data_IF_084584282060
#
_entry.id   IF_084584282060
#
_cell.length_a   1.000
_cell.length_b   1.000
_cell.length_c   1.000
_cell.angle_alpha   90.00
_cell.angle_beta   90.00
_cell.angle_gamma   90.00
#
_symmetry.space_group_name_H-M   'P 1'
#
loop_
_entity.id
_entity.type
_entity.pdbx_description
1 polymer ?
#
# COMPACT_ATOMS: atom_id res chain seq x y z
N UNK A 1 27.80 33.79 5.86
CA UNK A 1 27.08 33.56 6.74
C UNK A 1 26.11 32.16 6.03
N UNK A 2 26.69 30.99 6.21
CA UNK A 2 25.50 29.85 5.80
C UNK A 2 24.75 29.80 6.54
N UNK A 3 23.20 29.62 6.31
CA UNK A 3 22.18 29.02 7.01
C UNK A 3 22.40 28.05 7.43
N UNK A 4 22.65 27.66 8.63
CA UNK A 4 22.20 26.29 9.19
C UNK A 4 21.18 25.70 9.49
N UNK A 5 21.13 25.68 8.11
CA UNK A 5 19.96 24.34 7.60
C UNK A 5 19.51 23.81 8.86
N UNK A 6 18.28 24.22 9.08
CA UNK A 6 16.45 23.60 9.73
C UNK A 6 16.84 21.70 9.24
N UNK A 7 17.10 21.37 10.41
CA UNK A 7 17.78 20.26 10.35
C UNK A 7 16.14 19.34 10.13
N UNK A 8 15.37 19.01 9.64
CA UNK A 8 14.17 18.84 9.37
C UNK A 8 13.77 17.69 10.49
N UNK A 9 13.30 17.36 11.59
CA UNK A 9 13.18 16.86 12.45
C UNK A 9 13.25 15.40 12.16
N UNK A 10 13.77 14.11 12.87
CA UNK A 10 14.59 12.46 12.73
C UNK A 10 12.62 11.86 13.31
N UNK A 11 12.85 11.01 12.67
CA UNK A 11 11.66 10.21 12.67
C UNK A 11 12.03 8.48 13.41
N UNK A 12 11.78 8.02 14.01
CA UNK A 12 11.67 7.11 15.07
C UNK A 12 10.51 6.34 14.49
N UNK A 13 10.78 4.97 14.00
CA UNK A 13 9.59 4.08 13.83
C UNK A 13 9.78 3.24 15.29
N UNK A 14 7.68 3.00 15.64
CA UNK A 14 8.27 2.25 16.70
C UNK A 14 6.94 1.06 15.92
N UNK A 15 7.46 -0.40 16.15
CA UNK A 15 6.79 -1.01 15.55
C UNK A 15 6.15 -1.99 17.09
N UNK A 16 4.54 -1.57 16.93
CA UNK A 16 3.48 -2.38 17.96
C UNK A 16 3.85 -3.67 17.57
N UNK A 17 3.75 -4.38 15.93
CA UNK A 17 3.68 -5.17 15.75
C UNK A 17 4.86 -6.00 15.09
N UNK A 18 4.86 -7.54 14.92
CA UNK A 18 6.16 -7.48 14.52
C UNK A 18 6.81 -7.53 12.93
N UNK A 19 7.50 -6.61 12.90
CA UNK A 19 8.08 -5.60 11.29
C UNK A 19 8.56 -7.02 10.25
N UNK A 20 9.33 -8.43 10.85
CA UNK A 20 9.43 -9.08 9.55
C UNK A 20 7.92 -9.44 8.95
N UNK A 21 6.46 -9.68 9.62
CA UNK A 21 5.58 -10.24 8.94
C UNK A 21 4.96 -9.03 8.49
N UNK A 22 4.90 -7.94 8.40
CA UNK A 22 4.28 -6.88 7.41
C UNK A 22 5.02 -6.70 6.34
N UNK A 23 3.67 -7.30 4.93
CA UNK A 23 4.53 -6.94 3.79
C UNK A 23 4.89 -5.60 3.05
N UNK A 24 3.53 -4.21 3.96
CA UNK A 24 4.13 -3.17 4.30
C UNK A 24 5.36 -2.33 4.35
N UNK A 25 6.05 -3.05 5.10
CA UNK A 25 7.27 -2.34 5.95
C UNK A 25 8.30 -1.69 5.12
N UNK A 26 8.70 -2.21 4.01
CA UNK A 26 9.71 -1.54 3.28
C UNK A 26 8.85 -0.32 2.45
N UNK A 27 7.76 -0.02 2.23
CA UNK A 27 7.08 0.80 1.50
C UNK A 27 6.86 1.98 2.44
N UNK A 28 6.20 1.07 3.64
CA UNK A 28 6.48 2.46 4.33
C UNK A 28 7.49 3.54 5.34
N UNK A 29 8.79 2.64 5.11
CA UNK A 29 9.89 3.67 5.57
C UNK A 29 10.30 4.27 4.52
N UNK A 30 9.83 4.01 3.36
CA UNK A 30 10.29 4.80 2.05
C UNK A 30 9.83 5.91 1.74
N UNK A 31 8.37 6.06 2.21
CA UNK A 31 7.29 7.04 2.75
C UNK A 31 8.14 7.98 3.50
N UNK A 32 8.91 7.33 4.71
CA UNK A 32 9.94 8.64 6.03
C UNK A 32 11.36 8.88 5.39
N UNK A 33 11.94 8.43 4.14
CA UNK A 33 12.69 8.91 3.38
C UNK A 33 12.84 10.35 3.14
N UNK A 34 14.48 10.95 3.40
CA UNK A 34 15.43 11.08 3.61
C UNK A 34 15.74 10.77 5.25
N UNK A 35 14.22 11.12 6.56
CA UNK A 35 13.83 11.75 7.60
C UNK A 35 14.25 10.51 8.52
N UNK A 36 14.19 9.05 8.24
CA UNK A 36 14.14 8.42 8.61
C UNK A 36 15.48 7.75 9.47
N UNK A 37 15.73 7.48 10.93
CA UNK A 37 16.41 7.39 11.68
C UNK A 37 16.49 5.87 12.04
N UNK A 38 15.90 5.71 13.05
CA UNK A 38 15.77 3.90 13.42
C UNK A 38 14.40 3.41 13.41
N UNK A 39 14.42 2.12 14.06
CA UNK A 39 13.22 1.33 14.44
C UNK A 39 13.16 0.99 15.45
N UNK A 40 12.04 0.75 16.04
CA UNK A 40 12.69 0.02 17.58
C UNK A 40 11.02 -0.84 17.43
N UNK A 41 11.65 -2.18 18.02
CA UNK A 41 10.48 -3.36 18.32
C UNK A 41 9.32 -3.26 19.03
N UNK A 42 8.31 -2.79 19.62
CA UNK A 42 7.88 -2.70 20.87
C UNK A 42 6.06 -4.01 20.38
N UNK A 43 6.33 -4.59 20.02
CA UNK A 43 5.67 -5.62 19.33
C UNK A 43 5.36 -6.84 20.61
N UNK A 44 6.42 -6.92 21.54
CA UNK A 44 6.55 -8.05 22.77
C UNK A 44 7.12 -7.27 24.35
N UNK A 45 7.90 -6.63 23.76
CA UNK A 45 8.93 -5.98 24.66
C UNK A 45 8.87 -4.52 24.45
N UNK A 46 8.75 -3.76 25.51
CA UNK A 46 9.32 -2.32 25.18
C UNK A 46 10.80 -1.90 25.61
N UNK A 47 11.60 -1.67 24.28
CA UNK A 47 12.83 -1.65 24.43
C UNK A 47 12.70 -0.17 24.11
N UNK A 48 13.72 0.32 25.43
CA UNK A 48 13.91 2.07 25.71
C UNK A 48 14.32 2.96 24.23
N UNK A 49 13.88 4.03 24.12
CA UNK A 49 14.66 4.68 22.72
C UNK A 49 15.11 6.34 23.21
N UNK A 50 15.64 6.76 22.86
CA UNK A 50 15.73 8.58 23.07
C UNK A 50 15.57 9.17 21.86
N UNK A 51 14.69 10.18 22.17
CA UNK A 51 13.81 11.28 21.08
C UNK A 51 15.23 12.44 21.05
N UNK A 52 15.95 12.46 19.75
CA UNK A 52 16.41 13.82 18.84
C UNK A 52 15.19 14.81 19.90
N UNK A 53 15.72 16.30 20.52
CA UNK A 53 15.17 16.68 20.55
C UNK A 53 14.18 17.83 19.13
N UNK A 54 12.61 17.35 19.23
CA UNK A 54 11.73 18.15 18.36
C UNK A 54 11.77 16.87 17.42
N UNK A 55 12.23 15.68 18.02
CA UNK A 55 11.82 14.02 17.54
C UNK A 55 10.81 13.85 17.01
N UNK A 56 10.18 13.29 16.13
CA UNK A 56 8.71 12.36 15.51
C UNK A 56 9.05 11.07 15.48
N UNK A 57 8.14 10.88 16.03
CA UNK A 57 7.35 9.13 16.54
C UNK A 57 5.91 9.20 15.12
N UNK A 58 6.58 7.77 14.38
CA UNK A 58 5.32 6.74 14.17
C UNK A 58 5.36 5.46 14.62
N UNK A 59 4.27 5.66 15.09
CA UNK A 59 3.74 4.33 15.96
C UNK A 59 2.92 2.99 15.18
N UNK A 60 3.64 1.94 14.32
CA UNK A 60 2.70 1.39 13.34
C UNK A 60 2.12 0.34 14.36
N UNK A 61 0.73 -0.01 14.19
CA UNK A 61 0.06 -1.05 14.45
C UNK A 61 -0.80 -1.56 13.54
N UNK A 62 -1.12 -3.07 13.26
CA UNK A 62 -1.16 -4.07 12.43
C UNK A 62 -2.54 -4.48 12.88
N UNK A 63 -3.87 -4.49 12.19
CA UNK A 63 -4.64 -5.52 12.40
C UNK A 63 -4.72 -6.97 11.73
N UNK A 64 -3.37 -7.56 11.67
CA UNK A 64 -2.62 -8.74 10.68
C UNK A 64 -3.59 -9.70 11.62
N UNK A 65 -3.48 -9.66 12.79
CA UNK A 65 -3.36 -10.72 13.96
C UNK A 65 -5.06 -10.92 13.78
N UNK A 66 -5.92 -10.38 12.85
CA UNK A 66 -7.62 -10.64 12.52
C UNK A 66 -7.56 -11.61 11.19
N UNK A 67 -6.41 -11.40 10.41
CA UNK A 67 -7.15 -11.46 9.38
C UNK A 67 -6.33 -13.31 8.76
N UNK A 68 -5.32 -14.07 9.89
CA UNK A 68 -5.28 -15.17 9.68
C UNK A 68 -6.36 -16.53 10.63
N UNK A 69 -7.28 -16.86 9.92
CA UNK A 69 -8.30 -18.09 10.39
C UNK A 69 -7.17 -19.11 11.27
N UNK A 70 -6.07 -19.19 11.52
CA UNK A 70 -4.88 -20.26 12.29
C UNK A 70 -4.90 -19.86 13.60
N UNK A 71 -5.11 -18.54 13.74
CA UNK A 71 -4.29 -17.73 15.14
C UNK A 71 -5.75 -18.05 16.28
N UNK A 72 -6.40 -18.99 16.27
CA UNK A 72 -7.30 -19.40 17.28
C UNK A 72 -7.16 -19.21 18.96
N UNK A 73 -5.81 -18.55 18.96
CA UNK A 73 -5.48 -18.33 20.33
C UNK A 73 -5.38 -17.15 20.86
N UNK A 74 -5.21 -15.93 19.65
CA UNK A 74 -4.94 -14.53 19.93
C UNK A 74 -5.72 -13.97 21.04
N UNK A 75 -4.72 -13.55 22.43
CA UNK A 75 -5.44 -12.75 23.28
C UNK A 75 -5.54 -11.51 22.74
N UNK A 76 -6.99 -11.07 22.14
CA UNK A 76 -6.84 -9.76 21.90
C UNK A 76 -7.02 -8.85 23.05
N UNK A 77 -7.54 -8.97 24.07
CA UNK A 77 -7.91 -8.33 25.69
C UNK A 77 -5.48 -8.16 25.48
N UNK A 78 -5.02 -8.89 25.37
CA UNK A 78 -3.43 -8.70 25.77
C UNK A 78 -2.82 -7.98 24.79
N UNK A 79 -3.43 -7.65 23.24
CA UNK A 79 -3.01 -6.99 22.05
C UNK A 79 -3.36 -5.60 22.75
N UNK A 80 -5.03 -5.12 23.43
CA UNK A 80 -5.42 -3.96 23.48
C UNK A 80 -4.55 -3.55 24.83
N UNK A 81 -5.07 -4.36 26.03
CA UNK A 81 -3.15 -4.09 26.82
C UNK A 81 -2.26 -3.09 26.38
N UNK A 82 -1.51 -4.26 25.30
CA UNK A 82 -0.19 -3.28 25.10
C UNK A 82 -0.66 -2.41 24.22
N UNK A 83 -1.27 -2.38 23.96
CA UNK A 83 -1.56 -0.62 22.77
C UNK A 83 -1.85 0.22 23.52
N UNK A 84 -2.42 -0.36 24.96
CA UNK A 84 -2.93 0.99 25.61
C UNK A 84 -1.48 1.76 26.30
N UNK A 85 -0.53 0.49 26.24
CA UNK A 85 0.67 0.68 27.21
C UNK A 85 1.71 1.07 26.08
N UNK A 86 1.72 1.10 24.94
CA UNK A 86 2.71 2.02 23.88
C UNK A 86 1.85 3.39 23.93
N UNK A 87 0.52 3.69 24.17
CA UNK A 87 0.03 4.72 24.09
C UNK A 87 0.23 6.01 25.39
N UNK A 88 0.40 4.95 26.33
CA UNK A 88 0.79 5.80 27.39
C UNK A 88 2.43 6.14 27.91
N UNK A 89 3.00 5.09 27.21
CA UNK A 89 4.41 5.46 26.97
C UNK A 89 4.73 6.56 26.33
N UNK A 90 4.13 7.14 25.01
CA UNK A 90 4.00 7.85 24.15
C UNK A 90 3.45 9.15 24.63
N UNK A 91 2.65 8.86 25.64
CA UNK A 91 1.60 10.51 25.64
C UNK A 91 2.58 11.95 25.80
N UNK A 92 3.64 11.72 26.46
CA UNK A 92 4.55 12.60 26.31
C UNK A 92 4.93 13.36 24.75
N UNK A 93 5.29 12.18 23.57
CA UNK A 93 5.86 12.49 22.22
C UNK A 93 4.78 14.04 21.83
N UNK A 94 5.29 14.82 21.45
CA UNK A 94 4.42 15.79 21.25
C UNK A 94 4.21 15.45 19.10
N UNK A 95 4.64 14.73 18.45
CA UNK A 95 5.08 14.54 17.23
C UNK A 95 4.51 13.31 16.93
N UNK A 96 3.55 12.62 17.54
CA UNK A 96 3.64 11.33 17.58
C UNK A 96 2.25 10.80 16.19
N UNK A 97 2.27 10.72 15.04
CA UNK A 97 1.67 9.51 13.88
C UNK A 97 1.47 8.46 14.20
N UNK A 98 0.02 7.89 14.17
CA UNK A 98 -0.38 6.11 14.11
C UNK A 98 -0.03 6.16 12.68
N UNK A 99 0.61 4.86 12.66
CA UNK A 99 -0.12 4.36 11.06
C UNK A 99 -0.59 2.73 11.79
N UNK A 100 -1.85 2.80 11.02
CA UNK A 100 -2.75 1.42 11.45
C UNK A 100 -3.19 1.00 9.94
N UNK A 101 -2.41 -0.51 9.84
CA UNK A 101 -2.30 -1.19 9.02
C UNK A 101 -3.03 -2.62 8.41
N UNK A 102 -2.85 -3.31 7.63
CA UNK A 102 -3.59 -4.47 7.14
C UNK A 102 -5.28 -4.81 7.91
N UNK A 103 -5.96 -3.63 7.89
CA UNK A 103 -7.31 -3.84 8.51
C UNK A 103 -8.35 -3.74 7.11
N UNK A 104 -7.96 -4.57 6.62
CA UNK A 104 -8.80 -4.26 5.30
C UNK A 104 -10.67 -4.55 5.49
N UNK A 105 -10.78 -5.12 6.76
CA UNK A 105 -12.09 -5.26 6.94
C UNK A 105 -12.80 -4.30 7.61
N UNK A 106 -11.78 -3.44 8.21
CA UNK A 106 -12.20 -2.14 9.21
C UNK A 106 -12.80 -2.47 11.05
N UNK A 107 -12.57 -3.70 11.08
CA UNK A 107 -12.96 -4.47 12.11
C UNK A 107 -12.06 -4.22 13.52
N UNK A 108 -10.68 -4.07 13.38
CA UNK A 108 -9.93 -3.05 14.55
C UNK A 108 -10.36 -1.86 14.20
N UNK A 109 -10.27 -0.92 13.70
CA UNK A 109 -10.82 0.54 13.53
C UNK A 109 -11.94 0.75 14.03
N UNK A 110 -12.71 -0.31 14.10
CA UNK A 110 -14.52 -0.02 14.80
C UNK A 110 -14.11 0.02 16.47
N UNK A 111 -13.33 -0.90 16.86
CA UNK A 111 -12.97 -1.02 18.67
C UNK A 111 -11.87 0.04 19.02
N UNK A 112 -10.79 0.87 17.97
CA UNK A 112 -9.79 1.09 18.23
C UNK A 112 -9.84 2.64 18.10
N UNK A 113 -10.26 3.40 16.95
CA UNK A 113 -10.57 3.95 16.75
C UNK A 113 -11.14 5.28 17.92
N UNK A 114 -12.58 4.81 18.25
CA UNK A 114 -13.01 5.65 19.39
C UNK A 114 -12.52 5.85 20.59
N UNK A 115 -11.78 4.90 20.93
CA UNK A 115 -10.04 4.62 22.53
C UNK A 115 -9.12 6.23 22.27
N UNK A 116 -8.97 5.83 20.75
CA UNK A 116 -7.81 7.59 20.57
C UNK A 116 -7.60 8.20 20.70
N UNK A 117 -7.13 9.39 21.23
CA UNK A 117 -7.09 10.50 22.06
C UNK A 117 -7.27 11.32 20.45
N UNK A 118 -8.21 12.43 20.25
CA UNK A 118 -7.95 12.89 19.22
C UNK A 118 -6.91 13.92 18.70
N UNK A 119 -5.86 14.33 19.50
CA UNK A 119 -4.50 14.08 19.78
C UNK A 119 -3.46 14.14 18.72
N UNK A 120 -3.77 12.40 18.26
CA UNK A 120 -2.87 11.68 17.59
C UNK A 120 -3.67 11.38 16.16
N UNK A 121 -3.03 11.71 14.97
CA UNK A 121 -3.35 11.10 13.35
C UNK A 121 -2.99 10.21 13.63
N UNK A 122 -4.16 9.54 12.53
CA UNK A 122 -4.36 7.96 11.99
C UNK A 122 -3.90 7.91 10.91
N UNK A 123 -3.03 7.58 10.06
CA UNK A 123 -3.24 7.09 8.81
C UNK A 123 -3.36 5.43 8.69
N UNK A 124 -4.58 5.56 7.76
CA UNK A 124 -4.68 4.03 7.43
C UNK A 124 -5.00 3.74 6.31
N UNK A 125 -4.48 2.38 6.21
CA UNK A 125 -4.62 1.60 4.81
C UNK A 125 -6.26 1.25 4.88
N UNK A 126 -7.03 1.22 3.57
CA UNK A 126 -8.06 0.60 3.00
C UNK A 126 -8.78 1.43 3.62
N UNK A 127 -9.81 2.61 2.73
CA UNK A 127 -10.35 3.65 2.95
C UNK A 127 -11.84 2.87 3.61
N UNK A 128 -12.55 3.61 4.40
CA UNK A 128 -13.74 3.56 4.99
C UNK A 128 -14.43 4.16 5.12
N UNK A 129 -15.66 4.99 4.52
CA UNK A 129 -16.76 6.02 4.86
C UNK A 129 -17.25 5.88 6.44
N UNK A 130 -16.69 4.53 7.02
CA UNK A 130 -17.44 4.58 8.27
C UNK A 130 -16.44 5.30 9.26
N UNK A 131 -15.05 5.36 9.18
CA UNK A 131 -14.60 6.63 9.88
C UNK A 131 -14.04 7.81 9.29
N UNK A 132 -14.75 8.25 7.97
CA UNK A 132 -14.76 9.52 7.87
C UNK A 132 -15.63 10.92 8.79
N UNK A 133 -16.01 9.99 9.77
CA UNK A 133 -16.23 11.09 11.35
C UNK A 133 -14.93 11.11 12.45
N UNK A 134 -14.20 10.55 12.02
CA UNK A 134 -12.90 10.88 12.86
C UNK A 134 -11.93 11.38 12.08
N UNK A 135 -12.00 13.33 12.05
CA UNK A 135 -11.31 13.51 11.58
C UNK A 135 -9.58 13.57 11.52
N UNK A 136 -9.27 13.04 12.63
CA UNK A 136 -7.91 12.31 12.98
C UNK A 136 -7.61 11.19 12.00
N UNK A 137 -8.27 10.57 11.42
CA UNK A 137 -8.09 9.50 10.04
C UNK A 137 -7.83 9.86 9.08
N UNK A 138 -7.05 9.55 8.00
CA UNK A 138 -6.60 10.41 7.10
C UNK A 138 -6.40 8.71 6.45
N UNK A 139 -6.85 8.66 5.01
CA UNK A 139 -5.77 7.33 4.37
C UNK A 139 -4.66 7.69 3.76
N UNK A 140 -3.21 6.27 3.63
CA UNK A 140 -2.33 5.99 2.88
C UNK A 140 -3.25 4.35 1.75
N UNK A 141 -2.19 4.83 0.54
CA UNK A 141 -2.28 3.08 -0.12
C UNK A 141 -1.50 2.46 0.45
N UNK A 142 -1.80 1.16 -0.31
CA UNK A 142 -1.11 -0.02 0.61
C UNK A 142 0.29 -0.05 0.77
N UNK A 143 0.70 0.23 -0.97
CA UNK A 143 1.64 0.49 -1.58
C UNK A 143 2.32 -1.00 -2.00
N UNK A 144 3.45 -1.09 -2.77
CA UNK A 144 4.18 -2.44 -3.13
C UNK A 144 4.92 -3.04 -2.08
N UNK A 145 4.85 -3.88 -1.78
CA UNK A 145 5.92 -5.35 -1.13
C UNK A 145 7.34 -5.04 -1.42
N UNK A 146 8.24 -5.35 -0.62
CA UNK A 146 9.63 -5.07 -1.16
C UNK A 146 10.42 -5.71 -2.13
N UNK A 147 9.37 -6.84 -2.76
CA UNK A 147 9.89 -7.44 -3.93
C UNK A 147 9.79 -6.47 -5.08
N UNK A 148 8.92 -5.62 -4.72
CA UNK A 148 8.95 -4.65 -6.10
C UNK A 148 9.80 -3.49 -6.03
N UNK A 149 10.07 -3.54 -4.65
CA UNK A 149 11.33 -2.04 -4.34
C UNK A 149 12.34 -2.46 -4.89
N UNK A 150 12.58 -2.44 -6.11
CA UNK A 150 14.07 -3.44 -6.54
C UNK A 150 14.41 -1.97 -7.77
N UNK A 151 15.46 -1.73 -7.80
CA UNK A 151 16.07 -0.92 -9.23
C UNK A 151 16.09 -1.29 -10.14
N UNK A 152 15.08 -1.89 -11.45
CA UNK A 152 15.02 -2.64 -13.23
C UNK A 152 15.28 -1.34 -13.60
N UNK A 153 16.27 -1.11 -14.81
CA UNK A 153 16.41 -0.46 -15.71
C UNK A 153 14.88 -0.46 -16.48
N UNK A 154 14.57 1.01 -16.94
CA UNK A 154 13.37 0.99 -17.49
C UNK A 154 13.38 0.31 -19.28
N UNK A 155 11.97 -0.55 -19.37
CA UNK A 155 11.48 -1.04 -20.78
C UNK A 155 10.24 -0.36 -21.05
N UNK A 156 10.06 0.34 -22.35
CA UNK A 156 8.97 0.54 -22.64
C UNK A 156 8.18 -0.71 -22.90
N UNK A 157 6.81 -0.26 -22.76
CA UNK A 157 6.08 -1.58 -22.47
C UNK A 157 5.74 -2.46 -23.73
N UNK A 158 6.04 -1.66 -24.87
CA UNK A 158 5.64 -2.19 -26.70
C UNK A 158 6.92 -3.21 -26.83
N UNK A 159 7.66 -3.10 -25.89
CA UNK A 159 8.82 -3.80 -26.53
C UNK A 159 9.22 -4.98 -25.14
N UNK A 160 8.09 -5.50 -24.30
CA UNK A 160 8.05 -6.46 -22.91
C UNK A 160 7.51 -7.82 -23.44
N UNK A 161 7.96 -8.73 -22.89
CA UNK A 161 7.29 -9.89 -23.79
C UNK A 161 6.20 -10.31 -23.51
N UNK A 162 5.24 -10.71 -22.11
CA UNK A 162 4.04 -10.59 -22.24
C UNK A 162 3.13 -9.50 -22.34
N UNK A 163 2.42 -10.12 -23.10
CA UNK A 163 0.67 -8.96 -23.12
C UNK A 163 0.19 -8.78 -22.06
N UNK A 164 0.11 -9.77 -21.25
CA UNK A 164 -0.49 -9.37 -19.70
C UNK A 164 -0.32 -10.83 -18.88
N UNK A 165 -0.30 -10.29 -17.71
CA UNK A 165 0.01 -11.14 -16.78
C UNK A 165 -0.94 -11.01 -15.29
N UNK A 166 -1.25 -12.58 -15.38
CA UNK A 166 -1.71 -12.92 -13.52
C UNK A 166 -0.80 -13.52 -12.94
N UNK A 167 -0.76 -13.65 -11.48
CA UNK A 167 0.20 -14.37 -10.68
C UNK A 167 -0.34 -14.17 -9.08
N UNK A 168 -1.25 -15.49 -8.78
CA UNK A 168 -1.63 -15.54 -7.50
C UNK A 168 -2.74 -16.51 -7.49
N UNK A 169 -3.36 -16.33 -6.48
CA UNK A 169 -4.56 -17.36 -6.43
C UNK A 169 -5.83 -17.04 -6.92
N UNK A 170 -5.87 -18.60 -7.94
CA UNK A 170 -7.04 -18.51 -8.83
C UNK A 170 -8.57 -19.45 -8.52
N UNK A 171 -8.79 -18.81 -7.94
CA UNK A 171 -10.13 -19.35 -7.62
C UNK A 171 -11.71 -19.59 -8.42
N UNK A 172 -11.74 -20.78 -8.88
CA UNK A 172 -13.10 -20.89 -9.77
C UNK A 172 -14.59 -19.72 -9.74
N UNK A 173 -15.08 -19.02 -10.54
CA UNK A 173 -15.77 -18.50 -10.03
C UNK A 173 -15.76 -16.81 -9.58
N UNK A 174 -14.41 -16.42 -9.04
CA UNK A 174 -13.78 -15.56 -8.61
C UNK A 174 -13.92 -14.48 -9.63
N UNK A 175 -13.87 -12.91 -9.17
CA UNK A 175 -12.93 -11.87 -10.32
C UNK A 175 -11.63 -12.54 -11.09
N UNK A 176 -10.77 -13.11 -10.07
CA UNK A 176 -9.32 -13.65 -10.41
C UNK A 176 -9.80 -14.23 -11.70
N UNK A 177 -10.42 -14.95 -11.19
CA UNK A 177 -10.63 -16.62 -12.23
C UNK A 177 -11.49 -15.98 -14.08
N UNK A 178 -12.23 -14.91 -13.74
CA UNK A 178 -12.92 -14.11 -14.68
C UNK A 178 -11.69 -13.53 -15.59
N UNK A 179 -11.12 -12.58 -14.67
CA UNK A 179 -9.90 -11.73 -15.49
C UNK A 179 -9.15 -12.74 -16.29
N UNK A 180 -8.33 -13.88 -15.56
CA UNK A 180 -7.51 -14.74 -16.39
C UNK A 180 -8.20 -15.52 -17.73
N UNK A 181 -9.74 -16.01 -17.60
CA UNK A 181 -10.19 -16.78 -18.70
C UNK A 181 -11.13 -15.31 -19.70
N UNK A 182 -11.02 -14.23 -19.23
CA UNK A 182 -11.38 -13.43 -20.46
C UNK A 182 -10.42 -13.03 -21.05
N UNK A 183 -9.01 -12.77 -20.62
CA UNK A 183 -7.61 -12.82 -21.24
C UNK A 183 -6.90 -13.62 -21.87
N UNK A 184 -7.31 -14.54 -21.57
CA UNK A 184 -6.58 -15.92 -22.27
C UNK A 184 -7.20 -16.39 -23.86
N UNK A 185 -8.87 -15.80 -23.46
CA UNK A 185 -9.90 -16.08 -24.93
C UNK A 185 -9.72 -14.92 -25.41
N UNK A 186 -9.12 -14.07 -25.59
CA UNK A 186 -8.33 -12.77 -26.41
C UNK A 186 -7.55 -12.58 -26.96
N UNK A 187 -6.87 -12.32 -26.01
CA UNK A 187 -5.30 -11.64 -26.56
C UNK A 187 -4.41 -13.15 -25.78
N UNK A 188 -3.53 -13.73 -26.96
CA UNK A 188 -3.29 -14.71 -26.78
C UNK A 188 -1.39 -14.43 -25.84
N UNK A 189 -0.56 -15.67 -25.65
CA UNK A 189 0.77 -15.38 -25.14
C UNK A 189 0.93 -14.67 -24.15
N UNK A 190 -0.43 -13.96 -23.46
CA UNK A 190 0.09 -14.10 -21.58
C UNK A 190 0.60 -14.67 -20.27
N UNK A 191 0.94 -14.69 -19.47
CA UNK A 191 1.20 -15.43 -18.64
C UNK A 191 0.12 -15.59 -17.25
N UNK A 192 -0.10 -17.07 -17.43
CA UNK A 192 -1.05 -16.98 -15.69
C UNK A 192 -0.47 -18.10 -14.80
N UNK A 193 -0.31 -17.93 -13.51
CA UNK A 193 0.47 -18.82 -12.54
C UNK A 193 -0.89 -18.58 -11.65
N UNK A 194 -1.44 -19.68 -11.23
CA UNK A 194 -2.24 -19.91 -10.39
C UNK A 194 -1.36 -20.80 -9.00
N UNK A 195 -1.78 -19.72 -7.70
CA UNK A 195 -1.32 -20.64 -6.60
C UNK A 195 -2.59 -21.37 -5.64
N UNK A 196 -2.24 -21.96 -4.84
CA UNK A 196 -3.14 -22.52 -3.39
C UNK A 196 -3.74 -21.35 -2.73
N UNK A 197 -2.46 -21.24 -2.39
CA UNK A 197 -3.04 -19.77 -0.94
C UNK A 197 -1.80 -18.61 -1.26
N UNK A 198 -2.30 -17.61 -0.47
CA UNK A 198 -1.40 -16.42 -0.37
C UNK A 198 -0.58 -16.78 0.30
N UNK A 199 0.93 -16.23 -0.23
CA UNK A 199 2.53 -16.28 -0.20
C UNK A 199 2.90 -17.83 -0.60
N UNK A 200 2.00 -18.00 -1.48
CA UNK A 200 2.45 -19.61 -1.77
C UNK A 200 2.45 -19.81 -3.67
N UNK A 201 2.50 -18.47 -3.73
CA UNK A 201 3.00 -18.17 -5.67
C UNK A 201 4.43 -17.89 -6.25
N UNK A 202 4.91 -17.81 -6.89
CA UNK A 202 6.10 -18.18 -7.81
C UNK A 202 6.55 -17.19 -6.58
N UNK A 203 8.23 -18.24 -6.77
CA UNK A 203 9.53 -17.28 -5.93
C UNK A 203 9.15 -15.85 -6.32
N UNK A 204 9.61 -14.85 -5.32
CA UNK A 204 9.97 -13.44 -5.49
C UNK A 204 10.52 -12.59 -7.26
N UNK A 205 11.98 -13.43 -7.26
CA UNK A 205 12.88 -13.11 -8.20
C UNK A 205 11.96 -13.63 -9.36
N UNK A 206 11.30 -14.47 -9.98
CA UNK A 206 10.89 -14.92 -10.60
C UNK A 206 9.15 -14.29 -10.79
N UNK A 207 8.34 -13.95 -9.61
CA UNK A 207 7.50 -13.22 -10.46
C UNK A 207 7.86 -11.57 -10.46
N UNK A 208 8.82 -11.42 -10.08
CA UNK A 208 9.39 -9.56 -10.32
C UNK A 208 9.42 -9.70 -11.43
N UNK A 209 10.24 -10.80 -12.41
CA UNK A 209 10.42 -10.69 -13.49
C UNK A 209 9.47 -10.81 -14.68
N UNK A 210 8.54 -11.76 -14.29
CA UNK A 210 7.63 -11.47 -15.12
C UNK A 210 6.44 -10.63 -15.46
N UNK A 211 6.61 -9.67 -14.03
CA UNK A 211 5.78 -8.99 -13.70
C UNK A 211 5.90 -7.23 -14.78
N UNK A 212 7.78 -7.55 -14.52
CA UNK A 212 8.80 -6.46 -15.11
C UNK A 212 8.50 -7.10 -16.66
N UNK A 213 8.38 -8.22 -16.84
CA UNK A 213 8.21 -8.65 -18.71
C UNK A 213 6.72 -8.42 -19.22
N UNK A 214 5.95 -8.01 -18.33
CA UNK A 214 4.24 -7.55 -18.61
C UNK A 214 4.15 -6.77 -19.24
N UNK A 215 3.29 -6.28 -20.01
CA UNK A 215 2.62 -4.97 -20.65
C UNK A 215 1.29 -4.66 -19.70
N UNK A 216 0.60 -5.27 -19.40
CA UNK A 216 -0.36 -5.46 -18.61
C UNK A 216 -0.27 -6.28 -17.48
N UNK A 217 -0.91 -6.01 -16.28
CA UNK A 217 -0.92 -7.13 -14.86
C UNK A 217 -2.17 -7.10 -14.47
N UNK A 218 -2.47 -8.22 -14.46
CA UNK A 218 -4.59 -8.38 -14.14
C UNK A 218 -4.59 -8.16 -12.49
N UNK A 219 -5.18 -6.87 -12.05
CA UNK A 219 -4.91 -6.78 -10.62
C UNK A 219 -6.66 -6.69 -10.25
N UNK A 220 -7.07 -7.69 -10.56
CA UNK A 220 -8.33 -7.78 -9.59
C UNK A 220 -8.23 -7.83 -8.34
N UNK A 221 -9.61 -7.11 -7.62
CA UNK A 221 -9.94 -6.87 -6.52
C UNK A 221 -9.17 -7.93 -5.19
N UNK A 222 -9.32 -7.42 -4.08
CA UNK A 222 -8.87 -8.32 -2.62
C UNK A 222 -10.02 -8.65 -2.16
N UNK A 223 -10.53 -8.82 -1.21
CA UNK A 223 -11.46 -9.49 -0.50
C UNK A 223 -12.79 -8.23 -0.77
N UNK A 224 -12.24 -7.02 0.00
CA UNK A 224 -13.04 -6.32 -0.14
C UNK A 224 -12.60 -4.66 -0.90
N UNK A 225 -11.17 -4.20 -1.12
CA UNK A 225 -10.87 -3.43 -1.62
C UNK A 225 -10.45 -3.87 -3.03
N UNK A 226 -10.57 -2.88 -4.21
CA UNK A 226 -9.89 -2.95 -5.40
C UNK A 226 -8.36 -2.96 -5.49
N UNK A 227 -7.75 -1.79 -4.19
CA UNK A 227 -6.62 -1.98 -4.32
C UNK A 227 -5.59 -3.55 -3.71
N UNK A 228 -4.88 -3.82 -4.48
CA UNK A 228 -4.07 -4.94 -4.06
C UNK A 228 -2.51 -4.75 -3.74
N UNK A 229 -1.22 -5.80 -3.67
CA UNK A 229 -0.09 -5.61 -3.73
C UNK A 229 0.13 -5.72 -5.27
N UNK A 230 -0.18 -6.48 -5.91
CA UNK A 230 -0.21 -6.53 -6.98
C UNK A 230 0.06 -5.30 -8.27
N UNK A 231 -1.51 -4.15 -8.06
CA UNK A 231 -1.44 -2.68 -7.93
C UNK A 231 -0.03 -2.25 -8.21
N UNK A 232 0.22 -1.90 -7.20
CA UNK A 232 1.76 -1.29 -6.44
C UNK A 232 2.67 -1.80 -7.20
N UNK A 233 2.94 -2.92 -7.50
CA UNK A 233 3.99 -3.48 -7.69
C UNK A 233 3.99 -3.64 -9.22
N UNK A 234 2.47 -3.67 -10.08
CA UNK A 234 2.57 -3.19 -11.15
C UNK A 234 3.27 -1.98 -11.46
N UNK A 235 2.51 -0.92 -11.18
CA UNK A 235 2.77 0.40 -11.51
C UNK A 235 4.64 1.12 -10.73
N UNK A 236 5.17 -0.15 -9.75
CA UNK A 236 6.60 0.00 -9.79
C UNK A 236 7.67 -0.23 -10.96
N UNK A 237 7.06 -1.52 -11.17
CA UNK A 237 7.94 -2.34 -12.10
C UNK A 237 7.31 -1.81 -13.85
N UNK A 238 6.60 -0.74 -13.92
CA UNK A 238 6.31 -0.02 -15.10
C UNK A 238 5.17 -1.08 -15.65
N UNK A 239 4.47 -2.19 -15.28
CA UNK A 239 3.40 -2.96 -15.84
C UNK A 239 2.36 -1.52 -15.64
N UNK A 240 1.45 -2.09 -16.68
CA UNK A 240 -0.29 -1.31 -16.99
C UNK A 240 -0.55 -2.44 -15.72
N UNK A 241 -1.43 -1.78 -14.40
CA UNK A 241 -1.97 -2.48 -13.83
C UNK A 241 -3.68 -2.42 -14.43
N UNK A 242 -4.48 -3.10 -14.93
CA UNK A 242 -6.04 -3.43 -15.17
C UNK A 242 -6.53 -4.10 -13.51
N UNK A 243 -7.62 -3.10 -13.31
CA UNK A 243 -8.33 -3.10 -12.13
C UNK A 243 -9.91 -2.85 -12.18
N UNK A 244 -10.86 -3.70 -11.46
CA UNK A 244 -12.31 -3.41 -11.86
C UNK A 244 -12.25 -1.87 -10.52
N UNK A 245 -12.37 -0.87 -10.95
CA UNK A 245 -12.92 -0.06 -9.59
C UNK A 245 -13.59 1.64 -10.26
N UNK A 246 -14.19 2.35 -9.20
CA UNK A 246 -14.69 3.41 -9.73
C UNK A 246 -13.98 4.77 -9.41
N UNK A 247 -14.10 5.46 -10.02
CA UNK A 247 -13.96 6.70 -9.81
C UNK A 247 -13.93 7.00 -8.48
N UNK A 248 -14.71 7.23 -7.14
CA UNK A 248 -14.93 7.47 -6.00
C UNK A 248 -13.78 6.68 -5.09
N UNK A 249 -13.80 4.93 -5.61
CA UNK A 249 -13.02 4.55 -5.08
C UNK A 249 -11.44 5.24 -5.55
N UNK A 250 -11.31 5.67 -6.11
CA UNK A 250 -9.95 5.85 -6.96
C UNK A 250 -9.61 7.77 -6.21
N UNK A 251 -10.35 8.24 -6.06
CA UNK A 251 -10.88 9.87 -5.40
C UNK A 251 -10.40 9.68 -3.68
N UNK A 252 -10.68 8.36 -3.09
CA UNK A 252 -10.60 7.79 -1.51
C UNK A 252 -8.72 7.69 -1.40
N UNK A 253 -7.88 7.73 -3.02
CA UNK A 253 -7.03 7.24 -1.85
C UNK A 253 -5.80 8.27 -3.12
N UNK A 254 -6.20 8.71 -3.99
CA UNK A 254 -5.52 9.62 -5.11
C UNK A 254 -6.30 10.84 -5.66
N UNK A 255 -5.39 11.71 -5.71
CA UNK A 255 -5.16 12.70 -6.23
C UNK A 255 -5.72 13.18 -8.00
N UNK A 256 -6.68 13.74 -7.78
CA UNK A 256 -6.81 13.59 -9.49
C UNK A 256 -6.10 14.42 -10.58
N UNK A 257 -5.91 14.86 -11.73
CA UNK A 257 -6.12 13.57 -12.47
C UNK A 257 -5.93 12.08 -12.40
N UNK A 258 -5.86 11.20 -12.64
CA UNK A 258 -5.73 9.93 -12.69
C UNK A 258 -5.29 9.25 -14.24
N UNK A 259 -4.01 8.78 -14.56
CA UNK A 259 -4.09 8.01 -15.68
C UNK A 259 -4.58 6.44 -15.63
N UNK A 260 -5.34 6.26 -14.64
CA UNK A 260 -5.99 5.06 -14.78
C UNK A 260 -7.26 4.32 -15.52
N UNK A 261 -7.63 3.90 -16.19
CA UNK A 261 -8.56 3.18 -17.08
C UNK A 261 -9.94 2.62 -16.18
N UNK A 262 -10.44 3.51 -15.70
CA UNK A 262 -12.07 2.80 -15.36
C UNK A 262 -12.87 1.41 -15.80
N UNK A 263 -12.70 0.37 -15.71
CA UNK A 263 -13.44 -0.53 -16.21
C UNK A 263 -14.90 -1.12 -15.17
N UNK A 264 -15.67 -1.62 -16.00
CA UNK A 264 -17.03 -2.07 -15.03
C UNK A 264 -17.27 -3.47 -15.56
N UNK A 265 -16.46 -4.07 -16.29
CA UNK A 265 -16.12 -5.53 -16.48
C UNK A 265 -14.59 -5.80 -16.94
N UNK A 266 -14.30 -7.12 -17.16
CA UNK A 266 -12.99 -7.92 -17.80
C UNK A 266 -12.90 -7.53 -18.88
N UNK A 267 -14.14 -7.94 -19.91
CA UNK A 267 -14.53 -7.44 -21.14
C UNK A 267 -13.98 -6.32 -21.71
N UNK A 268 -14.12 -5.35 -20.76
CA UNK A 268 -13.92 -3.86 -21.55
C UNK A 268 -12.79 -3.99 -21.38
N UNK A 269 -11.61 -4.41 -19.96
CA UNK A 269 -10.80 -4.03 -20.08
C UNK A 269 -9.80 -4.81 -20.98
N UNK A 270 -10.11 -6.10 -21.27
CA UNK A 270 -9.70 -6.93 -22.33
C UNK A 270 -9.55 -6.31 -23.75
N UNK A 271 -10.85 -5.63 -24.33
CA UNK A 271 -11.00 -4.84 -24.94
C UNK A 271 -10.01 -3.43 -25.37
N UNK A 272 -9.88 -3.00 -24.51
CA UNK A 272 -9.03 -2.13 -24.57
C UNK A 272 -7.50 -2.07 -24.31
N UNK A 273 -7.39 -3.36 -23.31
CA UNK A 273 -5.70 -3.65 -23.89
C UNK A 273 -5.62 -3.80 -25.11
N UNK A 274 -6.44 -4.82 -25.72
CA UNK A 274 -6.36 -5.43 -27.18
C UNK A 274 -6.23 -4.19 -28.22
N UNK A 275 -6.77 -3.00 -27.92
CA UNK A 275 -6.65 -1.59 -28.88
C UNK A 275 -5.35 -0.79 -28.67
N UNK A 276 -4.68 -1.44 -27.39
CA UNK A 276 -3.68 -0.66 -27.01
C UNK A 276 -2.00 -1.26 -27.90
N UNK A 277 -2.43 -2.75 -27.71
CA UNK A 277 -1.77 -3.74 -28.04
C UNK A 277 -1.20 -3.70 -29.75
N UNK A 278 -2.09 -3.28 -30.46
CA UNK A 278 -1.97 -2.42 -31.69
C UNK A 278 -1.17 -1.63 -31.97
N UNK A 279 -1.00 -0.41 -30.59
CA UNK A 279 -0.71 0.66 -31.32
C UNK A 279 0.50 0.98 -29.81
N UNK A 280 1.75 0.50 -30.77
CA UNK A 280 2.70 0.17 -29.93
C UNK A 280 3.17 2.32 -29.08
N UNK A 281 2.98 3.27 -30.17
CA UNK A 281 3.36 4.50 -29.47
C UNK A 281 2.44 4.82 -27.99
N UNK A 282 0.61 4.43 -28.52
CA UNK A 282 0.30 5.07 -27.13
C UNK A 282 -0.07 3.90 -26.09
N UNK A 283 0.26 2.40 -25.90
CA UNK A 283 0.97 1.48 -25.31
C UNK A 283 1.99 2.20 -24.19
N UNK A 284 2.82 2.75 -24.87
CA UNK A 284 4.45 3.20 -24.42
C UNK A 284 3.74 4.89 -23.52
N UNK A 285 3.21 5.40 -24.31
CA UNK A 285 2.64 6.75 -23.68
C UNK A 285 1.80 6.55 -22.57
N UNK A 286 0.59 5.59 -22.49
CA UNK A 286 0.14 5.29 -21.18
C UNK A 286 1.10 4.38 -20.29
N UNK A 287 1.74 3.60 -20.19
CA UNK A 287 2.71 3.30 -19.63
C UNK A 287 4.15 4.39 -18.89
N UNK A 288 4.38 5.68 -19.73
CA UNK A 288 4.53 7.01 -18.96
C UNK A 288 4.48 7.84 -18.11
N UNK A 289 2.47 8.13 -19.07
CA UNK A 289 2.04 8.69 -17.91
C UNK A 289 1.61 7.89 -16.65
N UNK A 290 1.59 6.70 -16.64
CA UNK A 290 1.07 5.91 -15.23
C UNK A 290 2.16 6.55 -14.60
N UNK A 291 3.64 5.56 -14.95
CA UNK A 291 5.11 6.37 -13.79
C UNK A 291 5.09 7.64 -13.56
N UNK A 292 5.19 8.35 -13.97
CA UNK A 292 5.08 9.90 -14.04
C UNK A 292 3.92 10.27 -12.95
N UNK A 293 2.93 10.01 -13.14
CA UNK A 293 1.64 9.75 -11.87
C UNK A 293 1.99 9.59 -10.68
N UNK A 294 2.68 7.70 -10.85
CA UNK A 294 2.79 7.12 -9.62
C UNK A 294 3.59 7.68 -8.84
N UNK A 295 4.93 7.95 -9.52
CA UNK A 295 6.10 8.62 -9.17
C UNK A 295 5.96 10.39 -7.82
N UNK A 296 4.94 10.80 -8.86
CA UNK A 296 4.20 11.83 -8.23
C UNK A 296 3.19 11.52 -6.80
N UNK A 297 1.73 10.37 -7.20
CA UNK A 297 1.62 9.91 -5.84
C UNK A 297 2.62 8.92 -4.62
N UNK A 298 3.40 8.61 -4.93
CA UNK A 298 4.28 8.82 -3.78
C UNK A 298 4.95 9.85 -3.13
N UNK A 299 5.15 10.46 -3.70
CA UNK A 299 5.62 12.01 -3.08
C UNK A 299 4.30 12.59 -2.77
N UNK A 300 3.28 12.50 -2.57
CA UNK A 300 1.93 12.86 -1.73
C UNK A 300 1.57 12.09 -1.06
N UNK A 301 2.03 10.83 -0.60
CA UNK A 301 1.90 10.09 -0.35
C UNK A 301 2.97 10.42 1.39
N UNK A 302 4.17 10.29 1.31
CA UNK A 302 5.29 10.96 1.75
C UNK A 302 5.07 12.33 2.48
N UNK A 303 4.00 13.48 1.41
CA UNK A 303 3.78 14.74 2.17
C UNK A 303 2.85 14.35 3.22
N UNK A 304 1.77 13.76 2.59
CA UNK A 304 0.41 13.00 4.27
C UNK A 304 1.14 12.80 5.17
N UNK A 305 1.84 11.72 5.52
CA UNK A 305 3.03 11.59 6.55
C UNK A 305 3.79 12.59 7.51
N UNK A 306 4.04 13.50 6.83
CA UNK A 306 4.00 14.74 6.86
C UNK A 306 3.39 16.19 7.64
N UNK A 307 2.33 15.85 6.52
CA UNK A 307 1.75 17.24 7.42
C UNK A 307 0.73 16.29 8.40
N UNK A 308 0.82 14.87 8.40
CA UNK A 308 0.12 14.19 9.60
C UNK A 308 0.92 14.96 10.79
N UNK A 309 2.22 15.16 10.86
CA UNK A 309 2.86 15.91 12.09
C UNK A 309 2.61 17.27 12.18
N UNK A 310 1.92 18.36 11.20
CA UNK A 310 1.96 19.23 10.86
C UNK A 310 0.87 19.78 11.58
N UNK A 311 -0.72 19.00 11.45
CA UNK A 311 -1.55 19.41 11.58
C UNK A 311 -2.08 20.20 12.55
N UNK A 312 -1.52 20.13 13.77
CA UNK A 312 -1.67 21.32 15.11
C UNK A 312 -0.52 22.38 15.29
N UNK A 313 0.28 22.46 14.13
CA UNK A 313 1.23 24.15 14.55
C UNK A 313 -0.42 25.33 14.09
N UNK A 314 -1.25 25.23 13.90
CA UNK A 314 -2.12 25.97 13.70
C UNK A 314 -3.56 26.65 14.57
N UNK A 315 -3.40 25.82 15.92
CA UNK A 315 -4.10 26.27 16.95
C UNK A 315 -3.34 27.20 18.17
N UNK A 316 -3.68 28.87 17.92
CA UNK A 316 -3.04 29.34 18.86
C UNK A 316 -3.06 29.07 20.53
#
# INVERSE_FOLDING_TARGET
MSDPRSISPEVVVVWGAHPGYQYERDWLLQLLRPRFLHEVEWHEQFEPFVLPPGGRVVLVESARHLMEAEIRDVDLGAIEQRRAERLRRLQDVQQLLIWHISDEQGRDGDRWYPSLPPKHPVLREFPHDRFACFEQVGNLPLGPTRSALINLPWRPSSLRQHPWCFMGTLWPGTSRGQAVNCFRGRIPNGFAHGSEGFGQGLANEHYVFVLHQSQFSLCPEGHRHFETFRFYESLELGAIPLALHTPEQLASLFSEPWPLPAFQSWEQAAAFAQGLLSDPVALDALQLRMRCWWEQERHLASRRVQSGFDARRTNP
#
